data_IF_982539544123
#
_entry.id   IF_982539544123
#
_cell.length_a   1.000
_cell.length_b   1.000
_cell.length_c   1.000
_cell.angle_alpha   90.00
_cell.angle_beta   90.00
_cell.angle_gamma   90.00
#
_symmetry.space_group_name_H-M   'P 1'
#
loop_
_entity.id
_entity.type
_entity.pdbx_description
1 polymer ?
#
# COMPACT_ATOMS: atom_id res chain seq x y z
N UNK A 1 -23.70 -30.67 -0.73
CA UNK A 1 -22.24 -30.40 -1.23
C UNK A 1 -21.80 -29.08 -1.32
N UNK A 2 -22.27 -27.80 -2.04
CA UNK A 2 -21.73 -26.64 -2.45
C UNK A 2 -21.14 -26.22 -1.35
N UNK A 3 -22.08 -26.16 -0.15
CA UNK A 3 -21.44 -25.23 0.77
C UNK A 3 -19.67 -25.32 1.26
N UNK A 4 -19.51 -26.99 1.32
CA UNK A 4 -18.00 -27.68 2.37
C UNK A 4 -16.84 -26.61 1.26
N UNK A 5 -17.15 -26.83 -0.27
CA UNK A 5 -16.26 -26.70 -1.33
C UNK A 5 -16.03 -25.33 -1.18
N UNK A 6 -17.00 -24.35 -1.05
CA UNK A 6 -17.19 -22.64 -0.47
C UNK A 6 -15.91 -22.41 0.01
N UNK A 7 -16.10 -22.71 1.46
CA UNK A 7 -15.37 -22.46 2.39
C UNK A 7 -14.08 -23.09 2.84
N UNK A 8 -13.89 -24.58 1.88
CA UNK A 8 -12.50 -25.07 1.58
C UNK A 8 -11.44 -23.84 1.17
N UNK A 9 -12.37 -23.63 -0.49
CA UNK A 9 -11.81 -22.87 -1.44
C UNK A 9 -11.50 -21.43 -0.67
N UNK A 10 -12.34 -20.87 0.08
CA UNK A 10 -12.38 -19.75 0.83
C UNK A 10 -10.62 -19.27 1.65
N UNK A 11 -10.99 -20.49 2.31
CA UNK A 11 -9.96 -21.01 3.52
C UNK A 11 -8.45 -21.35 2.81
N UNK A 12 -7.96 -21.75 1.64
CA UNK A 12 -6.94 -21.32 0.76
C UNK A 12 -6.86 -20.42 0.32
N UNK A 13 -7.66 -19.65 -0.46
CA UNK A 13 -7.69 -18.60 -1.02
C UNK A 13 -6.72 -17.40 -0.21
N UNK A 14 -7.81 -17.42 0.91
CA UNK A 14 -7.23 -16.25 1.93
C UNK A 14 -6.25 -16.64 2.86
N UNK A 15 -5.54 -17.27 2.71
CA UNK A 15 -4.39 -18.31 3.32
C UNK A 15 -3.08 -17.97 2.01
N UNK A 16 -3.46 -18.13 0.79
CA UNK A 16 -2.29 -17.22 0.19
C UNK A 16 -2.29 -15.99 0.23
N UNK A 17 -2.81 -14.86 0.24
CA UNK A 17 -3.36 -14.18 0.34
C UNK A 17 -2.74 -13.30 1.51
N UNK A 18 -2.80 -14.32 2.34
CA UNK A 18 -2.01 -14.21 3.89
C UNK A 18 -0.42 -13.58 3.78
N UNK A 19 0.26 -14.93 2.80
CA UNK A 19 1.31 -14.94 2.51
C UNK A 19 1.77 -14.06 1.71
N UNK A 20 1.53 -13.85 0.54
CA UNK A 20 1.51 -12.68 -0.64
C UNK A 20 0.43 -11.73 -1.03
N UNK A 21 0.10 -10.51 -0.29
CA UNK A 21 -1.07 -9.80 -0.73
C UNK A 21 -1.67 -9.00 -2.01
N UNK A 22 0.30 -9.57 -2.91
CA UNK A 22 0.30 -8.94 -4.54
C UNK A 22 0.10 -10.25 -5.30
N UNK A 23 -0.73 -11.69 -4.81
CA UNK A 23 -0.59 -12.47 -6.08
C UNK A 23 -1.90 -11.94 -6.70
N UNK A 24 -1.63 -12.78 -8.05
CA UNK A 24 -2.74 -12.43 -8.75
C UNK A 24 -3.76 -13.59 -8.66
N UNK A 25 -5.35 -13.24 -9.21
CA UNK A 25 -6.00 -13.99 -8.93
C UNK A 25 -5.70 -15.34 -9.82
N UNK A 26 -5.32 -15.75 -11.19
CA UNK A 26 -4.44 -16.54 -11.87
C UNK A 26 -3.71 -17.25 -10.88
N UNK A 27 -3.05 -16.70 -10.17
CA UNK A 27 -1.66 -17.91 -9.76
C UNK A 27 -2.19 -18.48 -8.24
N UNK A 28 -3.45 -17.38 -7.83
CA UNK A 28 -4.25 -18.49 -6.97
C UNK A 28 -5.03 -19.25 -7.46
N UNK A 29 -5.57 -19.76 -8.52
CA UNK A 29 -6.21 -20.24 -8.92
C UNK A 29 -5.65 -21.76 -9.56
N UNK A 30 -4.40 -21.10 -10.39
CA UNK A 30 -3.27 -22.05 -10.23
C UNK A 30 -3.07 -23.30 -8.97
N UNK A 31 -2.69 -22.17 -7.68
CA UNK A 31 -1.88 -22.97 -6.47
C UNK A 31 -2.69 -23.40 -5.87
N UNK A 32 -4.55 -23.14 -5.72
CA UNK A 32 -5.70 -23.54 -5.57
C UNK A 32 -6.03 -24.88 -6.48
N UNK A 33 -5.93 -24.64 -7.55
CA UNK A 33 -6.73 -25.87 -8.31
C UNK A 33 -8.28 -25.31 -8.55
N UNK A 34 -8.49 -24.06 -7.99
CA UNK A 34 -9.61 -23.99 -8.30
C UNK A 34 -10.23 -22.93 -9.78
N UNK A 35 -11.35 -22.91 -10.42
CA UNK A 35 -11.52 -22.60 -11.41
C UNK A 35 -11.15 -20.92 -11.72
N UNK A 36 -10.53 -20.53 -12.18
CA UNK A 36 -10.32 -18.47 -12.04
C UNK A 36 -11.50 -17.80 -12.19
N UNK A 37 -12.76 -18.03 -12.25
CA UNK A 37 -13.86 -17.09 -12.00
C UNK A 37 -14.40 -17.44 -11.09
N UNK A 38 -14.45 -18.82 -10.45
CA UNK A 38 -14.85 -19.17 -8.94
C UNK A 38 -14.11 -18.28 -7.74
N UNK A 39 -12.66 -18.29 -8.15
CA UNK A 39 -11.82 -17.66 -7.25
C UNK A 39 -12.24 -15.95 -7.36
N UNK A 40 -12.55 -15.45 -7.92
CA UNK A 40 -12.78 -14.05 -8.96
C UNK A 40 -14.02 -13.69 -7.81
N UNK A 41 -15.19 -14.45 -7.52
CA UNK A 41 -15.81 -14.75 -7.00
C UNK A 41 -16.12 -14.97 -5.49
N UNK A 42 -15.35 -15.93 -5.13
CA UNK A 42 -14.97 -15.44 -3.72
C UNK A 42 -14.29 -14.80 -3.39
N UNK A 43 -13.12 -14.31 -3.75
CA UNK A 43 -12.42 -12.80 -3.42
C UNK A 43 -13.06 -11.60 -3.15
N UNK A 44 -13.82 -11.73 -4.36
CA UNK A 44 -15.05 -10.14 -4.72
C UNK A 44 -15.79 -10.13 -3.34
N UNK A 45 -16.96 -11.21 -3.71
CA UNK A 45 -17.84 -11.43 -2.90
C UNK A 45 -18.41 -12.25 -1.67
N UNK A 46 -17.56 -12.80 -1.42
CA UNK A 46 -17.39 -13.94 0.12
C UNK A 46 -16.37 -12.97 1.05
N UNK A 47 -14.78 -12.86 0.54
CA UNK A 47 -13.91 -12.34 0.94
C UNK A 47 -13.87 -10.95 1.00
N UNK A 48 -14.71 -10.15 0.03
CA UNK A 48 -14.66 -8.60 0.12
C UNK A 48 -13.38 -8.12 -0.50
N UNK A 49 -12.51 -9.08 -0.95
CA UNK A 49 -11.28 -8.29 -1.53
C UNK A 49 -11.19 -7.38 -2.57
N UNK A 50 -10.33 -6.29 -2.20
CA UNK A 50 -9.72 -5.43 -3.43
C UNK A 50 -8.61 -4.91 -3.83
N UNK A 51 -8.97 -5.27 -5.05
CA UNK A 51 -7.29 -5.29 -5.78
C UNK A 51 -6.95 -3.79 -5.12
N UNK A 52 -5.62 -2.99 -4.45
CA UNK A 52 -5.44 -2.01 -4.57
C UNK A 52 -3.96 -1.67 -5.08
N UNK A 53 -3.47 -0.71 -5.86
CA UNK A 53 -2.51 -0.44 -5.96
C UNK A 53 -1.59 -0.07 -5.22
N UNK A 54 -0.31 -0.76 -5.01
CA UNK A 54 1.09 -0.44 -4.12
C UNK A 54 1.47 0.83 -4.32
N UNK A 55 1.34 1.44 -2.89
CA UNK A 55 1.89 2.86 -2.24
C UNK A 55 3.42 2.87 -3.06
N UNK A 56 3.65 3.66 -3.90
CA UNK A 56 4.97 4.29 -3.58
C UNK A 56 5.38 4.38 -2.71
N UNK A 57 6.66 4.11 -2.02
CA UNK A 57 7.73 4.09 -0.49
C UNK A 57 8.70 4.55 -0.94
N UNK A 58 9.64 5.83 -0.68
CA UNK A 58 10.88 6.83 -1.74
C UNK A 58 12.03 6.14 -1.46
N UNK A 59 12.23 5.38 -0.55
CA UNK A 59 13.03 4.54 0.32
C UNK A 59 13.20 3.25 0.64
N UNK A 60 13.69 2.37 0.62
CA UNK A 60 13.79 1.04 1.36
C UNK A 60 14.94 1.04 2.47
N UNK A 61 14.08 1.50 3.60
CA UNK A 61 14.85 1.63 4.94
C UNK A 61 15.13 0.25 5.40
N UNK A 62 16.59 0.00 5.58
CA UNK A 62 17.30 -0.92 6.37
C UNK A 62 16.46 -1.20 8.25
N UNK A 63 16.74 -2.22 9.25
CA UNK A 63 16.30 -1.87 10.27
C UNK A 63 16.71 -0.52 10.98
N UNK A 64 18.17 -0.72 10.80
CA UNK A 64 18.73 0.62 11.50
C UNK A 64 18.29 1.84 11.08
N UNK A 65 17.76 2.13 9.86
CA UNK A 65 17.62 3.05 9.43
C UNK A 65 15.89 3.63 10.15
N UNK A 66 15.18 2.69 10.03
CA UNK A 66 13.75 2.50 11.03
C UNK A 66 13.96 3.29 12.01
N UNK A 67 14.79 2.74 13.35
CA UNK A 67 15.19 3.30 14.85
C UNK A 67 14.92 4.52 15.01
N UNK A 68 16.34 5.05 13.88
CA UNK A 68 16.47 6.50 14.02
C UNK A 68 15.55 7.36 13.83
N UNK A 69 14.73 7.46 13.01
CA UNK A 69 13.14 8.09 12.98
C UNK A 69 12.41 7.96 14.47
N UNK A 70 12.15 6.26 14.39
CA UNK A 70 11.02 6.38 15.41
C UNK A 70 11.48 7.11 17.00
N UNK A 71 12.93 6.53 17.15
CA UNK A 71 13.12 7.61 18.37
C UNK A 71 13.22 9.06 18.69
N UNK A 72 13.48 9.52 17.24
CA UNK A 72 13.26 11.11 17.35
C UNK A 72 11.72 11.53 17.50
N UNK A 73 10.69 10.72 16.83
CA UNK A 73 9.45 10.77 16.68
C UNK A 73 8.70 10.81 18.25
N UNK A 74 9.03 9.53 18.92
CA UNK A 74 9.09 9.24 20.17
C UNK A 74 9.54 10.75 20.92
N UNK A 75 10.51 11.22 20.72
CA UNK A 75 11.19 12.20 21.89
C UNK A 75 9.68 13.65 21.68
N UNK A 76 9.46 13.45 20.09
CA UNK A 76 8.67 14.89 19.89
C UNK A 76 7.04 14.92 20.33
N UNK A 77 6.66 13.35 20.38
CA UNK A 77 5.76 12.96 20.71
C UNK A 77 5.63 13.10 22.34
N UNK A 78 6.43 12.92 23.26
CA UNK A 78 6.15 13.24 24.42
C UNK A 78 6.84 14.58 24.76
N UNK A 79 7.81 15.74 23.99
CA UNK A 79 7.65 16.96 24.21
C UNK A 79 6.41 17.46 23.94
N UNK A 80 5.32 16.95 23.33
CA UNK A 80 3.94 18.01 22.87
C UNK A 80 2.80 17.32 23.54
N UNK A 81 3.40 15.56 24.50
CA UNK A 81 2.64 15.81 25.38
C UNK A 81 2.26 16.84 27.23
N UNK A 82 3.62 17.09 27.05
CA UNK A 82 4.35 17.68 28.66
C UNK A 82 4.05 19.54 28.32
N UNK A 83 4.17 19.58 26.94
CA UNK A 83 3.76 21.16 26.64
C UNK A 83 2.50 21.29 25.22
N UNK A 84 1.27 21.63 25.84
CA UNK A 84 0.07 21.99 24.99
C UNK A 84 1.04 22.97 23.85
N UNK A 85 1.58 24.14 23.80
CA UNK A 85 2.25 24.76 22.94
C UNK A 85 3.77 24.58 22.58
N UNK A 86 3.42 23.27 22.52
CA UNK A 86 5.25 22.78 21.73
C UNK A 86 5.23 22.96 20.50
N UNK A 87 3.68 23.01 19.62
CA UNK A 87 3.55 22.56 18.28
C UNK A 87 4.00 24.06 17.72
N UNK A 88 3.48 25.11 18.22
CA UNK A 88 3.46 26.52 18.29
C UNK A 88 4.70 27.01 17.86
N UNK A 89 5.51 26.46 18.56
CA UNK A 89 6.97 27.16 18.50
C UNK A 89 7.89 26.01 17.14
N UNK A 90 7.62 25.22 16.74
CA UNK A 90 8.06 24.66 15.45
C UNK A 90 7.60 25.28 14.43
N UNK A 91 9.09 25.84 13.73
CA UNK A 91 9.13 26.35 12.31
C UNK A 91 9.27 25.14 11.84
N UNK A 92 8.95 25.21 10.41
CA UNK A 92 9.39 23.77 9.20
C UNK A 92 9.81 24.65 7.91
N UNK A 93 10.75 24.45 7.71
CA UNK A 93 10.93 24.87 6.29
C UNK A 93 11.71 23.67 5.15
N UNK A 94 11.10 23.69 4.07
CA UNK A 94 11.31 22.88 3.44
C UNK A 94 11.25 23.04 1.82
N UNK A 95 12.77 22.91 1.05
CA UNK A 95 12.65 23.49 -0.23
C UNK A 95 11.16 22.31 -1.17
N UNK A 96 10.72 22.90 -2.14
CA UNK A 96 10.02 22.25 -2.82
C UNK A 96 10.45 22.67 -4.72
N UNK A 97 10.88 21.82 -5.71
CA UNK A 97 11.10 21.94 -6.72
C UNK A 97 10.14 22.94 -7.74
N UNK A 98 9.69 23.39 -8.13
CA UNK A 98 9.33 23.92 -9.09
C UNK A 98 9.39 23.93 -10.55
N UNK A 99 8.47 22.97 -11.21
CA UNK A 99 8.85 22.96 -12.98
C UNK A 99 8.21 24.10 -13.67
N UNK A 100 9.11 24.38 -14.13
CA UNK A 100 8.70 25.78 -14.98
C UNK A 100 8.08 25.56 -16.09
N UNK A 101 7.20 25.42 -16.40
CA UNK A 101 6.73 24.96 -17.92
C UNK A 101 6.83 25.86 -18.97
N UNK A 102 7.96 25.76 -19.70
CA UNK A 102 7.76 26.60 -20.85
C UNK A 102 7.03 26.15 -22.08
N UNK A 103 6.41 26.69 -23.04
CA UNK A 103 5.03 26.11 -23.51
C UNK A 103 6.13 26.32 -25.30
N UNK A 104 6.96 27.13 -24.98
CA UNK A 104 7.75 27.53 -26.69
C UNK A 104 8.62 26.57 -26.52
N UNK A 105 9.26 25.41 -25.95
CA UNK A 105 9.55 24.00 -26.75
C UNK A 105 8.65 23.18 -26.69
N UNK A 106 7.69 22.74 -27.02
CA UNK A 106 6.84 22.11 -27.42
C UNK A 106 7.14 22.35 -29.37
N UNK A 107 7.61 20.71 -29.72
CA UNK A 107 7.41 21.41 -31.03
C UNK A 107 5.77 21.70 -31.63
N UNK A 108 5.93 21.96 -32.67
CA UNK A 108 5.00 22.38 -33.45
C UNK A 108 4.29 20.95 -33.92
N UNK A 109 2.95 20.90 -34.02
CA UNK A 109 2.04 19.62 -34.46
C UNK A 109 2.20 20.17 -36.17
N UNK A 110 2.60 19.21 -36.81
CA UNK A 110 2.62 19.33 -38.22
C UNK A 110 0.79 18.62 -38.30
N UNK A 111 0.57 20.21 -39.55
CA UNK A 111 -0.99 19.52 -39.98
C UNK A 111 -0.90 19.10 -40.74
#
# INVERSE_FOLDING_TARGET
>A
MTKKVDVFAEATSTNLLGKDRRLRYIMIAEESTINKTVVHTILRDIVSYRKMCAKFVPYFLTAEQKEVPVSAFQHFVDMANLDGNFLNRIIIDNESWYFEYNPSTKRPVRE
#
